data_IF_978757910121
#
_entry.id   IF_978757910121
#
_cell.length_a   1.000
_cell.length_b   1.000
_cell.length_c   1.000
_cell.angle_alpha   90.00
_cell.angle_beta   90.00
_cell.angle_gamma   90.00
#
_symmetry.space_group_name_H-M   'P 1'
#
loop_
_entity.id
_entity.type
_entity.pdbx_description
1 polymer ?
#
# COMPACT_ATOMS: atom_id res chain seq x y z
N UNK A 1 -9.01 4.71 -6.44
CA UNK A 1 -8.41 5.03 -5.72
C UNK A 1 -7.01 3.87 -5.63
N UNK A 2 -6.99 3.06 -5.58
CA UNK A 2 -6.18 1.68 -5.74
C UNK A 2 -5.05 1.79 -6.68
N UNK A 3 -5.95 2.13 -7.78
CA UNK A 3 -4.76 2.73 -9.04
C UNK A 3 -4.01 3.54 -8.82
N UNK A 4 -3.74 4.70 -7.91
CA UNK A 4 -2.74 5.43 -7.70
C UNK A 4 -2.09 5.31 -6.43
N UNK A 5 -2.29 4.41 -5.63
CA UNK A 5 -1.58 3.70 -4.30
C UNK A 5 0.24 4.00 -4.57
N UNK A 6 0.21 3.06 -5.45
CA UNK A 6 2.19 3.35 -6.17
C UNK A 6 2.59 4.74 -6.40
N UNK A 7 1.92 5.76 -7.40
CA UNK A 7 2.16 6.11 -7.79
C UNK A 7 2.59 7.69 -7.54
N UNK A 8 2.35 8.66 -5.91
CA UNK A 8 3.23 9.05 -5.77
C UNK A 8 3.93 9.12 -5.16
N UNK A 9 4.64 7.50 -4.24
CA UNK A 9 5.45 7.01 -4.11
C UNK A 9 6.86 6.83 -5.29
N UNK A 10 6.21 6.58 -6.00
CA UNK A 10 7.19 6.06 -7.59
C UNK A 10 7.62 7.46 -8.21
N UNK A 11 6.85 8.68 -8.29
CA UNK A 11 6.83 9.92 -8.17
C UNK A 11 8.08 10.91 -7.47
N UNK A 12 7.97 10.13 -5.86
CA UNK A 12 8.96 10.79 -5.22
C UNK A 12 10.19 10.13 -4.78
N UNK A 13 10.26 8.80 -5.69
CA UNK A 13 11.44 8.33 -5.57
C UNK A 13 12.20 8.75 -7.19
N UNK A 14 11.27 8.97 -8.17
CA UNK A 14 11.81 9.19 -9.56
C UNK A 14 12.53 10.78 -9.35
N UNK A 15 11.79 12.08 -8.36
CA UNK A 15 12.04 13.01 -8.40
C UNK A 15 13.70 13.04 -7.29
N UNK A 16 13.61 12.38 -6.04
CA UNK A 16 14.35 12.42 -5.17
C UNK A 16 15.55 11.51 -5.38
N UNK A 17 15.97 10.77 -6.44
CA UNK A 17 17.04 9.87 -6.62
C UNK A 17 17.27 9.02 -6.24
N UNK A 18 16.63 8.70 -4.08
CA UNK A 18 17.13 8.46 -3.51
C UNK A 18 15.99 7.38 -2.61
N UNK A 19 16.07 5.73 -1.89
CA UNK A 19 14.95 5.21 -1.15
C UNK A 19 16.00 5.39 0.31
N UNK A 20 14.99 6.23 1.32
CA UNK A 20 15.34 6.57 2.73
C UNK A 20 15.38 5.32 3.11
N UNK A 21 15.51 5.34 5.17
CA UNK A 21 15.55 4.08 5.46
C UNK A 21 13.84 3.15 5.62
N UNK A 22 14.07 2.39 4.87
CA UNK A 22 12.82 1.59 4.28
C UNK A 22 13.35 -0.10 4.95
N UNK A 23 11.65 -0.60 4.98
CA UNK A 23 12.16 -2.06 4.99
C UNK A 23 11.50 -2.52 3.71
N UNK A 24 12.68 -3.42 2.63
CA UNK A 24 12.14 -3.21 1.28
C UNK A 24 11.24 -4.58 1.41
N UNK A 25 11.24 -5.71 2.28
CA UNK A 25 10.16 -6.69 3.00
C UNK A 25 8.62 -5.92 2.58
N UNK A 26 8.16 -4.48 3.11
CA UNK A 26 7.37 -4.00 3.00
C UNK A 26 6.73 -3.83 1.90
N UNK A 27 7.54 -3.31 0.44
CA UNK A 27 6.97 -3.38 -0.61
C UNK A 27 6.81 -5.02 -1.26
N UNK A 28 7.34 -5.51 -0.70
CA UNK A 28 7.14 -7.18 -1.25
C UNK A 28 5.66 -7.54 -0.98
N UNK A 29 5.44 -7.56 0.56
CA UNK A 29 4.26 -7.97 0.86
C UNK A 29 3.05 -7.09 0.81
N UNK A 30 3.36 -5.75 0.32
CA UNK A 30 2.42 -5.00 -0.27
C UNK A 30 2.08 -4.95 -1.34
N UNK A 31 2.51 -5.77 -2.59
CA UNK A 31 2.55 -6.34 -3.86
C UNK A 31 2.00 -7.66 -3.43
N UNK A 32 2.45 -8.63 -2.60
CA UNK A 32 1.31 -9.96 -2.16
C UNK A 32 -0.13 -9.81 -2.10
N UNK A 33 -0.24 -8.68 -1.28
CA UNK A 33 -1.52 -8.23 -0.84
C UNK A 33 -2.54 -7.50 -1.99
N UNK A 34 -1.87 -7.11 -3.07
CA UNK A 34 -2.39 -5.97 -4.09
C UNK A 34 -2.77 -7.46 -4.87
N UNK A 35 -2.07 -8.67 -5.36
CA UNK A 35 -2.21 -9.36 -6.31
C UNK A 35 -3.41 -10.62 -5.51
N UNK A 36 -3.19 -10.41 -4.34
CA UNK A 36 -4.21 -11.47 -3.37
C UNK A 36 -5.27 -10.69 -3.38
N UNK A 37 -5.71 -9.90 -3.69
CA UNK A 37 -6.74 -9.38 -3.81
C UNK A 37 -7.55 -9.12 -5.33
N UNK A 38 -6.45 -9.56 -6.11
CA UNK A 38 -6.79 -9.86 -7.37
C UNK A 38 -7.56 -10.90 -7.32
N UNK A 39 -6.80 -11.94 -6.76
CA UNK A 39 -7.16 -13.54 -6.77
C UNK A 39 -8.63 -13.55 -6.02
N UNK A 40 -8.93 -12.84 -4.81
CA UNK A 40 -9.97 -12.78 -4.05
C UNK A 40 -11.45 -12.60 -4.81
N UNK A 41 -11.03 -11.60 -5.42
CA UNK A 41 -12.15 -10.71 -6.55
C UNK A 41 -12.75 -11.49 -7.07
N UNK A 42 -11.87 -12.19 -8.14
CA UNK A 42 -11.74 -13.22 -9.00
C UNK A 42 -11.97 -14.76 -9.07
N UNK A 43 -11.97 -15.30 -7.81
CA UNK A 43 -12.17 -16.77 -7.48
C UNK A 43 -13.62 -16.62 -6.63
N UNK A 44 -13.88 -15.66 -6.46
CA UNK A 44 -15.07 -15.53 -4.94
C UNK A 44 -16.61 -16.62 -5.62
N UNK A 45 -17.27 -17.05 -5.02
CA UNK A 45 -18.19 -18.43 -5.18
C UNK A 45 -19.13 -18.24 -5.17
N UNK A 46 -19.56 -16.54 -3.87
CA UNK A 46 -20.98 -16.26 -4.80
C UNK A 46 -21.36 -14.91 -5.83
N UNK A 47 -20.26 -13.76 -5.55
CA UNK A 47 -20.37 -13.16 -6.50
C UNK A 47 -18.73 -12.48 -7.02
N UNK A 48 -18.29 -12.19 -7.74
CA UNK A 48 -17.24 -11.78 -9.01
C UNK A 48 -17.29 -10.56 -8.52
N UNK A 49 -16.36 -9.81 -7.65
CA UNK A 49 -16.26 -8.39 -7.14
C UNK A 49 -15.35 -7.73 -8.11
N UNK A 50 -15.85 -7.31 -10.03
CA UNK A 50 -15.24 -7.12 -10.63
C UNK A 50 -14.39 -6.16 -10.36
N UNK A 51 -14.80 -4.73 -9.06
CA UNK A 51 -14.45 -3.81 -9.01
C UNK A 51 -13.00 -3.57 -8.37
N UNK A 52 -12.71 -4.87 -7.41
CA UNK A 52 -11.51 -5.22 -6.70
C UNK A 52 -10.27 -5.90 -7.64
N UNK A 53 -10.86 -6.15 -8.69
CA UNK A 53 -10.00 -7.59 -9.77
C UNK A 53 -9.66 -6.06 -10.43
N UNK A 54 -10.25 -5.49 -11.27
CA UNK A 54 -9.90 -3.97 -12.19
C UNK A 54 -8.77 -3.00 -11.68
N UNK A 55 -9.40 -2.87 -10.10
CA UNK A 55 -8.54 -1.46 -9.58
C UNK A 55 -7.26 -2.36 -8.96
N UNK A 56 -7.13 -3.75 -8.47
CA UNK A 56 -6.04 -4.19 -8.34
C UNK A 56 -4.99 -4.47 -9.32
N UNK A 57 -5.45 -4.93 -10.83
CA UNK A 57 -4.57 -5.36 -11.66
C UNK A 57 -4.05 -4.19 -12.57
N UNK A 58 -4.62 -3.33 -12.18
CA UNK A 58 -3.87 -1.53 -12.24
C UNK A 58 -2.93 -1.41 -11.59
N UNK A 59 -3.51 -1.23 -10.12
CA UNK A 59 -2.44 -0.60 -9.27
C UNK A 59 -1.39 -1.62 -9.18
N UNK A 60 -1.60 -3.25 -9.44
CA UNK A 60 -0.23 -3.75 -9.27
C UNK A 60 0.65 -3.18 -10.32
N UNK A 61 0.28 -2.95 -11.44
CA UNK A 61 1.22 -2.74 -12.39
C UNK A 61 2.13 -1.52 -12.40
N UNK A 62 1.38 -0.59 -11.80
CA UNK A 62 1.89 0.61 -11.27
C UNK A 62 3.10 0.33 -10.15
N UNK A 63 2.50 -0.18 -9.28
CA UNK A 63 3.11 -0.44 -8.49
C UNK A 63 4.35 -1.46 -8.68
N UNK A 64 4.49 -2.05 -9.27
CA UNK A 64 5.62 -3.05 -10.12
C UNK A 64 6.47 -1.98 -10.38
N UNK A 65 6.51 -0.25 -10.63
CA UNK A 65 7.56 0.19 -10.82
C UNK A 65 7.61 1.06 -9.52
N UNK A 66 6.84 1.19 -8.71
CA UNK A 66 7.37 1.81 -7.47
C UNK A 66 8.29 0.89 -6.70
N UNK A 67 8.47 -0.78 -6.64
CA UNK A 67 9.24 -1.72 -6.08
C UNK A 67 10.65 -1.68 -7.09
N UNK A 68 10.38 -1.60 -8.56
CA UNK A 68 11.61 -1.52 -9.07
C UNK A 68 12.41 0.00 -8.69
N UNK A 69 12.06 0.86 -8.62
CA UNK A 69 12.61 2.53 -7.81
C UNK A 69 12.97 2.67 -6.75
N UNK A 70 12.56 2.02 -6.13
CA UNK A 70 13.13 1.49 -4.66
C UNK A 70 14.21 0.78 -4.59
N UNK A 71 14.26 0.15 -5.53
CA UNK A 71 16.18 -1.03 -5.74
C UNK A 71 16.60 -0.06 -6.61
N UNK A 72 16.17 0.76 -7.53
CA UNK A 72 16.92 1.51 -8.23
C UNK A 72 17.59 2.45 -7.73
N UNK A 73 16.76 3.24 -6.85
CA UNK A 73 17.67 4.47 -5.66
C UNK A 73 17.95 3.78 -4.67
N UNK A 74 18.45 2.42 -4.52
CA UNK A 74 18.90 1.73 -2.95
C UNK A 74 20.34 2.30 -3.12
N UNK A 75 20.57 3.02 -1.90
CA UNK A 75 22.37 3.01 -0.99
C UNK A 75 23.45 2.25 -1.55
N UNK A 76 22.45 0.84 -1.07
CA UNK A 76 22.36 -0.62 -1.11
C UNK A 76 23.18 -0.60 -2.36
N UNK A 77 24.27 -1.27 -2.84
CA UNK A 77 24.89 -1.49 -4.45
C UNK A 77 24.69 -2.80 -4.46
N UNK A 78 24.48 -3.48 -3.27
CA UNK A 78 23.87 -5.24 -3.65
C UNK A 78 22.43 -5.19 -4.04
N UNK A 79 21.77 -4.35 -3.33
CA UNK A 79 20.15 -3.96 -3.98
C UNK A 79 20.05 -3.53 -4.96
N UNK A 80 20.84 -2.58 -5.60
CA UNK A 80 20.80 -1.80 -6.69
C UNK A 80 20.98 -2.79 -7.64
N UNK A 81 22.20 -3.38 -7.88
CA UNK A 81 21.99 -4.59 -8.81
C UNK A 81 20.90 -5.67 -9.34
N UNK A 82 20.35 -5.78 -7.69
CA UNK A 82 19.00 -7.05 -8.25
C UNK A 82 17.89 -6.12 -8.60
N UNK A 83 17.88 -4.81 -9.12
CA UNK A 83 16.94 -4.14 -9.43
C UNK A 83 15.95 -4.81 -10.84
N UNK A 84 16.80 -5.32 -11.31
CA UNK A 84 16.20 -5.81 -12.94
C UNK A 84 15.27 -7.02 -12.48
N UNK A 85 16.36 -7.93 -11.76
CA UNK A 85 15.91 -9.21 -11.05
C UNK A 85 14.11 -8.97 -10.17
N UNK A 86 14.05 -7.77 -9.72
CA UNK A 86 13.24 -7.10 -8.77
C UNK A 86 11.89 -6.85 -10.14
N UNK A 87 12.15 -5.76 -10.86
CA UNK A 87 11.55 -5.52 -11.98
C UNK A 87 10.97 -6.82 -12.46
N UNK A 88 11.63 -8.15 -13.14
CA UNK A 88 11.26 -9.03 -14.08
C UNK A 88 10.25 -10.01 -13.59
N UNK A 89 10.89 -9.98 -12.29
CA UNK A 89 9.76 -11.42 -11.30
C UNK A 89 8.87 -10.66 -10.82
N UNK A 90 9.03 -9.45 -10.43
CA UNK A 90 7.34 -8.64 -10.09
C UNK A 90 6.22 -8.57 -11.36
N UNK A 91 6.76 -8.46 -11.86
CA UNK A 91 6.38 -8.12 -13.46
C UNK A 91 5.54 -9.85 -13.80
N UNK A 92 6.43 -10.52 -13.75
CA UNK A 92 6.08 -12.27 -14.32
C UNK A 92 5.07 -12.37 -13.72
N UNK A 93 5.10 -12.11 -11.99
CA UNK A 93 4.34 -12.80 -10.82
C UNK A 93 2.55 -11.74 -10.87
N UNK A 94 3.08 -10.96 -11.51
CA UNK A 94 1.64 -9.99 -11.60
C UNK A 94 0.81 -10.54 -12.81
N UNK A 95 1.10 -10.57 -13.91
CA UNK A 95 1.30 -10.57 -15.02
C UNK A 95 0.52 -12.24 -14.93
N UNK A 96 1.03 -13.04 -14.55
CA UNK A 96 0.71 -14.24 -13.82
C UNK A 96 -0.32 -14.80 -13.30
N UNK A 97 -0.72 -13.85 -11.98
CA UNK A 97 -1.91 -13.78 -11.11
C UNK A 97 -3.03 -12.99 -12.20
N UNK A 98 -2.87 -11.68 -13.03
CA UNK A 98 -4.16 -11.26 -13.52
C UNK A 98 -4.18 -12.29 -14.53
N UNK A 99 -3.60 -13.33 -14.79
CA UNK A 99 -4.02 -13.97 -16.10
C UNK A 99 -4.50 -15.55 -15.57
N UNK A 100 -4.15 -15.68 -14.62
CA UNK A 100 -5.03 -16.90 -13.95
C UNK A 100 -6.61 -16.09 -13.36
N UNK A 101 -6.64 -15.14 -13.10
CA UNK A 101 -7.26 -14.22 -12.44
C UNK A 101 -8.53 -13.78 -13.46
N UNK A 102 -7.86 -13.61 -14.86
CA UNK A 102 -9.26 -13.49 -15.99
C UNK A 102 -9.45 -14.72 -16.75
N UNK A 103 -8.76 -15.84 -16.46
CA UNK A 103 -9.26 -17.16 -16.71
C UNK A 103 -9.98 -17.96 -15.60
N UNK A 104 -10.45 -17.47 -14.49
CA UNK A 104 -11.08 -17.93 -13.47
C UNK A 104 -12.65 -17.25 -13.10
N UNK A 105 -12.25 -15.78 -14.28
CA UNK A 105 -13.17 -14.91 -14.52
C UNK A 105 -14.32 -15.56 -15.78
N UNK A 106 -13.30 -15.70 -16.60
CA UNK A 106 -13.64 -16.54 -18.06
C UNK A 106 -14.68 -17.46 -18.26
N UNK A 107 -13.55 -18.68 -17.19
CA UNK A 107 -14.17 -20.20 -16.77
C UNK A 107 -14.89 -20.54 -15.48
N UNK A 108 -15.08 -19.47 -14.85
CA UNK A 108 -16.28 -19.35 -13.62
C UNK A 108 -15.40 -20.27 -12.37
N UNK A 109 -14.45 -20.33 -12.53
CA UNK A 109 -13.34 -20.90 -11.91
C UNK A 109 -14.09 -20.17 -10.22
N UNK A 110 -14.21 -21.06 -9.25
CA UNK A 110 -14.43 -20.48 -7.74
C UNK A 110 -13.91 -21.10 -6.36
N UNK A 111 -13.60 -20.77 -5.85
CA UNK A 111 -12.68 -21.35 -4.31
C UNK A 111 -13.74 -22.16 -3.54
N UNK A 112 -14.02 -22.65 -3.08
CA UNK A 112 -13.95 -23.56 -1.99
C UNK A 112 -15.17 -22.33 -1.10
N UNK A 113 -15.76 -22.27 -0.19
CA UNK A 113 -16.62 -21.15 0.33
C UNK A 113 -15.13 -21.13 1.56
N UNK A 114 -14.90 -22.20 2.77
CA UNK A 114 -13.67 -22.36 3.72
C UNK A 114 -12.19 -21.32 3.06
N UNK A 115 -12.05 -21.46 1.69
CA UNK A 115 -11.04 -21.07 1.62
C UNK A 115 -11.16 -19.70 0.79
N UNK A 116 -11.95 -19.16 0.58
CA UNK A 116 -12.12 -17.35 0.59
C UNK A 116 -12.21 -17.18 1.58
N UNK A 117 -13.32 -17.60 3.09
CA UNK A 117 -13.14 -17.01 3.97
C UNK A 117 -12.08 -16.88 4.49
N UNK A 118 -10.98 -17.83 4.54
CA UNK A 118 -9.85 -17.80 5.08
C UNK A 118 -9.09 -16.59 4.99
N UNK A 119 -8.92 -16.77 2.91
CA UNK A 119 -7.93 -15.85 2.40
C UNK A 119 -8.68 -14.35 2.84
N UNK A 120 -9.87 -14.06 2.61
CA UNK A 120 -10.41 -12.76 2.83
C UNK A 120 -10.34 -12.43 4.33
N UNK A 121 -9.63 -12.81 5.17
CA UNK A 121 -9.27 -12.23 6.73
C UNK A 121 -7.76 -12.11 6.24
N UNK A 122 -6.75 -12.87 5.49
CA UNK A 122 -5.35 -12.69 5.74
C UNK A 122 -5.03 -11.61 4.96
N UNK A 123 -6.04 -11.73 3.57
CA UNK A 123 -5.22 -10.37 2.27
C UNK A 123 -5.74 -8.92 2.88
N UNK A 124 -6.68 -8.45 3.89
CA UNK A 124 -6.39 -7.55 4.54
C UNK A 124 -5.22 -7.41 5.41
N UNK A 125 -4.89 -8.21 6.43
CA UNK A 125 -4.52 -7.83 7.53
C UNK A 125 -2.85 -8.31 6.57
N UNK A 126 -2.59 -8.57 5.47
CA UNK A 126 -0.79 -8.47 4.79
C UNK A 126 -1.15 -6.94 4.33
N UNK A 127 -2.06 -6.37 3.37
CA UNK A 127 -1.76 -5.18 3.05
C UNK A 127 -2.02 -3.78 4.01
N UNK A 128 -2.47 -4.30 5.48
CA UNK A 128 -2.17 -3.14 6.78
C UNK A 128 -0.86 -3.61 7.35
N UNK A 129 -0.44 -4.73 7.21
CA UNK A 129 0.86 -4.46 7.80
C UNK A 129 2.13 -4.65 7.02
N UNK A 130 1.76 -4.13 5.79
CA UNK A 130 2.87 -4.26 5.22
C UNK A 130 3.98 -3.51 5.42
N UNK A 131 3.47 -2.21 6.10
CA UNK A 131 3.83 -0.74 6.05
C UNK A 131 4.08 -0.48 7.99
N UNK A 132 2.78 -1.41 9.05
CA UNK A 132 3.12 -1.32 9.96
C UNK A 132 4.35 -1.21 10.96
N UNK A 133 5.23 -2.05 10.17
CA UNK A 133 6.85 -2.19 11.09
C UNK A 133 7.24 -0.29 10.67
N UNK A 134 7.34 0.23 9.51
CA UNK A 134 7.74 1.31 9.16
C UNK A 134 7.21 2.22 10.19
N UNK A 135 5.75 2.31 10.11
CA UNK A 135 5.09 2.82 11.19
C UNK A 135 5.31 3.55 12.45
N UNK A 136 5.54 1.81 12.92
CA UNK A 136 6.23 2.01 14.00
C UNK A 136 7.45 2.84 14.62
N UNK A 137 8.40 2.45 13.93
CA UNK A 137 9.64 3.22 13.76
C UNK A 137 9.87 4.55 13.63
N UNK A 138 8.77 4.56 12.60
CA UNK A 138 8.87 6.21 12.29
C UNK A 138 8.37 7.03 13.28
N UNK A 139 6.99 6.61 14.38
CA UNK A 139 6.66 7.16 15.74
C UNK A 139 8.04 6.80 16.32
N UNK A 140 8.50 5.86 16.82
CA UNK A 140 9.50 6.14 17.72
C UNK A 140 10.75 6.79 17.73
N UNK A 141 11.18 6.48 15.93
CA UNK A 141 12.79 7.22 16.16
C UNK A 141 12.41 8.89 15.41
N UNK A 142 10.95 9.05 15.18
CA UNK A 142 10.89 10.57 14.34
C UNK A 142 11.47 10.96 13.29
N UNK A 143 11.89 9.51 12.91
CA UNK A 143 12.37 9.48 11.27
C UNK A 143 11.23 8.83 10.47
N UNK A 144 10.84 9.89 9.74
CA UNK A 144 9.60 10.20 8.67
C UNK A 144 9.80 9.92 7.20
N UNK A 145 11.42 9.64 7.13
CA UNK A 145 12.52 9.52 5.67
C UNK A 145 11.77 8.49 4.72
N UNK A 146 11.39 7.65 5.73
CA UNK A 146 11.15 6.24 5.30
C UNK A 146 9.49 6.18 4.14
N UNK A 147 8.61 7.32 4.09
CA UNK A 147 7.28 7.50 3.62
C UNK A 147 7.12 8.75 3.11
N UNK A 148 6.82 8.91 2.09
CA UNK A 148 6.49 10.25 1.07
C UNK A 148 5.17 10.74 2.22
N UNK A 149 4.30 11.81 2.42
CA UNK A 149 3.35 12.21 2.88
C UNK A 149 2.28 12.47 1.76
N UNK A 150 2.55 12.33 0.51
CA UNK A 150 1.89 12.12 -0.07
C UNK A 150 1.32 10.52 -0.73
N UNK A 151 2.12 9.40 -0.52
CA UNK A 151 2.16 8.52 0.23
C UNK A 151 0.82 7.85 1.18
N UNK A 152 1.06 8.64 2.12
CA UNK A 152 0.50 8.50 3.79
C UNK A 152 -1.28 8.90 3.68
N UNK A 153 -1.11 10.40 2.54
CA UNK A 153 -2.30 10.57 1.95
C UNK A 153 -3.23 9.84 1.32
N UNK A 154 -2.38 9.42 0.30
CA UNK A 154 -3.57 8.55 -0.99
C UNK A 154 -3.42 7.11 -0.10
N UNK A 155 -2.93 6.37 0.88
CA UNK A 155 -3.62 5.33 1.65
C UNK A 155 -4.51 5.76 2.40
N UNK A 156 -4.85 7.13 3.16
CA UNK A 156 -5.99 7.43 3.75
C UNK A 156 -7.20 7.67 2.93
N UNK A 157 -6.74 8.28 1.76
CA UNK A 157 -7.93 8.27 0.74
C UNK A 157 -8.31 7.04 0.24
N UNK A 158 -7.28 6.44 -0.40
CA UNK A 158 -7.82 4.34 -0.39
C UNK A 158 -8.82 3.98 0.33
N UNK A 159 -8.13 4.22 2.14
CA UNK A 159 -9.08 3.49 2.71
C UNK A 159 -10.52 3.69 3.56
N UNK A 160 -10.42 4.92 2.96
CA UNK A 160 -12.05 5.96 2.66
C UNK A 160 -12.69 5.47 2.03
N UNK A 161 -12.55 5.52 0.65
CA UNK A 161 -12.94 5.40 -0.63
C UNK A 161 -13.33 3.62 -0.69
N UNK A 162 -12.76 2.40 -0.42
CA UNK A 162 -12.71 0.92 0.12
C UNK A 162 -13.82 0.88 1.05
N UNK A 163 -13.75 1.75 1.97
CA UNK A 163 -14.69 1.86 3.22
C UNK A 163 -15.88 2.19 3.19
N UNK A 164 -15.97 2.87 2.12
CA UNK A 164 -17.27 3.51 1.43
C UNK A 164 -18.10 2.46 0.33
N UNK A 165 -17.27 1.92 -0.30
CA UNK A 165 -17.60 1.11 -1.24
C UNK A 165 -18.08 -0.58 -0.24
N UNK A 166 -17.10 -1.05 0.63
CA UNK A 166 -18.00 -2.22 1.31
C UNK A 166 -19.42 -1.97 2.05
N UNK A 167 -19.28 -0.67 2.87
CA UNK A 167 -20.48 -0.21 3.36
C UNK A 167 -21.99 -0.46 2.08
N UNK A 168 -21.52 0.15 1.21
CA UNK A 168 -22.60 -0.26 0.35
C UNK A 168 -22.71 -0.99 -0.47
N UNK A 169 -22.10 -1.87 -0.67
CA UNK A 169 -21.97 -3.56 -1.24
C UNK A 169 -22.21 -4.41 -0.10
N UNK A 170 -22.35 -4.01 0.93
CA UNK A 170 -22.75 -4.69 2.40
C UNK A 170 -24.59 -4.22 2.31
N UNK A 171 -25.35 -2.86 2.37
CA UNK A 171 -26.47 -2.76 2.11
C UNK A 171 -26.65 -3.00 0.94
N UNK A 172 -26.37 -3.09 -0.13
CA UNK A 172 -26.63 -3.90 -1.45
C UNK A 172 -26.60 -5.44 -1.71
N UNK A 173 -25.77 -6.39 -1.13
CA UNK A 173 -25.97 -8.03 -1.35
C UNK A 173 -26.37 -8.43 0.60
N UNK A 174 -26.16 -7.46 1.14
CA UNK A 174 -26.17 -8.17 2.49
C UNK A 174 -25.17 -8.35 3.54
N UNK A 175 -25.17 -8.52 4.52
CA UNK A 175 -23.76 -8.88 5.31
C UNK A 175 -23.59 -10.52 5.21
N UNK A 176 -21.81 -10.46 5.32
CA UNK A 176 -21.38 -11.75 5.31
C UNK A 176 -20.05 -11.17 5.62
N UNK A 177 -19.77 -12.40 6.52
CA UNK A 177 -18.48 -12.35 7.37
C UNK A 177 -16.94 -11.83 6.76
N UNK A 178 -16.79 -12.26 5.66
CA UNK A 178 -15.71 -11.50 4.53
C UNK A 178 -15.74 -10.29 4.45
N UNK A 179 -16.82 -9.37 4.44
CA UNK A 179 -17.16 -8.48 4.30
C UNK A 179 -17.17 -7.27 5.50
N UNK A 180 -17.62 -8.13 6.47
CA UNK A 180 -17.40 -7.39 8.21
C UNK A 180 -16.04 -7.19 8.48
N UNK A 181 -14.87 -8.46 8.03
CA UNK A 181 -13.74 -8.59 8.42
C UNK A 181 -12.67 -7.33 7.25
N UNK A 182 -12.73 -7.10 5.96
CA UNK A 182 -12.74 -6.45 5.05
C UNK A 182 -12.83 -4.85 5.97
N UNK A 183 -14.25 -4.65 6.11
CA UNK A 183 -14.31 -3.13 6.43
C UNK A 183 -13.42 -2.79 8.42
N UNK A 184 -13.53 -4.09 9.20
CA UNK A 184 -12.69 -3.90 10.12
C UNK A 184 -11.10 -3.67 10.26
N UNK A 185 -10.41 -4.03 9.24
CA UNK A 185 -9.42 -3.92 8.75
C UNK A 185 -9.05 -2.46 8.09
N UNK A 186 -9.79 -2.19 7.12
CA UNK A 186 -10.22 -0.64 6.38
C UNK A 186 -9.72 0.20 7.47
N UNK A 187 -10.74 0.20 8.73
CA UNK A 187 -11.02 1.17 9.55
C UNK A 187 -9.72 0.84 10.71
N UNK A 188 -9.18 -0.12 10.70
CA UNK A 188 -7.46 -0.06 11.52
C UNK A 188 -6.80 0.21 10.78
N UNK A 189 -6.84 0.11 9.63
CA UNK A 189 -5.55 0.55 8.30
C UNK A 189 -6.11 2.78 8.33
N UNK A 190 -6.76 3.20 8.10
CA UNK A 190 -7.30 4.39 8.39
C UNK A 190 -7.18 4.81 9.75
N UNK A 191 -7.44 4.49 11.26
CA UNK A 191 -6.85 5.29 11.98
C UNK A 191 -5.78 4.79 11.87
N UNK A 192 -4.46 3.47 11.89
CA UNK A 192 -3.30 3.74 11.52
C UNK A 192 -2.56 4.95 11.01
N UNK A 193 -3.17 4.83 9.97
CA UNK A 193 -1.97 5.99 8.66
C UNK A 193 -3.02 7.46 8.93
N UNK A 194 -3.42 7.51 9.93
CA UNK A 194 -4.04 8.63 10.42
C UNK A 194 -3.29 9.30 11.44
N UNK A 195 -3.09 8.43 12.11
CA UNK A 195 -2.11 8.78 13.28
C UNK A 195 -0.61 9.24 12.93
N UNK A 196 -0.13 8.36 11.91
CA UNK A 196 0.88 8.71 11.01
C UNK A 196 1.15 9.96 10.38
N UNK A 197 -0.18 10.05 9.63
CA UNK A 197 -0.16 11.42 9.34
C UNK A 197 -0.11 12.59 10.11
N UNK A 198 -0.82 12.54 11.52
CA UNK A 198 -0.60 13.85 12.32
C UNK A 198 0.57 14.01 12.73
N UNK A 199 1.44 12.85 13.23
CA UNK A 199 2.78 12.75 13.54
C UNK A 199 3.57 13.31 12.55
N UNK A 200 3.56 12.92 11.58
CA UNK A 200 4.67 13.94 10.30
C UNK A 200 4.63 15.33 10.45
N UNK A 201 2.90 15.94 10.24
CA UNK A 201 3.04 17.34 10.10
C UNK A 201 3.63 18.47 11.46
N UNK A 202 3.35 17.46 12.73
CA UNK A 202 3.64 18.02 13.70
C UNK A 202 5.27 18.05 13.80
N UNK A 203 5.73 16.66 13.23
CA UNK A 203 7.30 17.26 13.60
C UNK A 203 7.45 18.29 12.43
N UNK A 204 6.82 18.09 11.04
CA UNK A 204 7.29 19.26 10.35
C UNK A 204 7.19 20.20 10.82
N UNK A 205 6.29 20.48 11.92
CA UNK A 205 5.66 22.21 12.02
C UNK A 205 7.14 22.49 13.16
N UNK A 206 7.71 21.10 14.21
CA UNK A 206 8.64 21.77 14.97
C UNK A 206 9.62 21.77 14.38
N UNK A 207 9.95 21.10 13.32
CA UNK A 207 11.12 21.70 12.37
C UNK A 207 11.63 22.74 11.95
N UNK A 208 10.27 22.99 11.53
CA UNK A 208 10.21 24.90 10.92
C UNK A 208 10.35 26.15 12.31
N UNK A 209 10.08 25.45 13.36
CA UNK A 209 9.98 26.14 14.81
C UNK A 209 11.41 26.66 14.77
N UNK A 210 12.29 25.63 15.13
CA UNK A 210 13.44 25.87 15.56
C UNK A 210 14.47 26.27 14.79
N UNK A 211 14.34 25.56 12.96
CA UNK A 211 14.76 26.60 12.65
C UNK A 211 15.14 28.11 12.16
N UNK A 212 13.96 28.56 12.41
CA UNK A 212 13.40 29.88 12.62
C UNK A 212 14.04 30.61 13.72
N UNK A 213 13.74 30.05 14.97
CA UNK A 213 15.08 30.48 16.30
C UNK A 213 16.46 30.27 16.21
N UNK A 214 16.91 29.52 15.78
CA UNK A 214 18.26 29.40 14.84
C UNK A 214 18.32 30.51 14.07
N UNK A 215 18.05 30.72 13.27
CA UNK A 215 18.44 31.69 12.15
C UNK A 215 18.32 33.39 13.26
N UNK A 216 16.88 33.57 13.76
CA UNK A 216 17.06 34.73 14.85
C UNK A 216 17.61 34.41 15.78
N UNK A 217 18.64 33.50 16.15
CA UNK A 217 19.83 33.88 17.01
C UNK A 217 20.73 34.41 16.49
N UNK A 218 21.20 33.30 15.00
CA UNK A 218 21.99 33.66 14.01
C UNK A 218 22.67 35.58 13.61
N UNK A 219 21.46 35.83 13.51
CA UNK A 219 21.40 37.58 13.37
C UNK A 219 21.35 38.26 14.32
N UNK A 220 21.70 37.61 16.01
CA UNK A 220 21.72 38.66 16.62
C UNK A 220 23.26 38.55 17.07
N UNK A 221 24.22 38.00 16.59
CA UNK A 221 25.20 37.94 16.70
C UNK A 221 26.17 38.63 15.67
N UNK A 222 25.77 39.04 14.72
CA UNK A 222 26.73 39.78 13.62
C UNK A 222 26.17 41.42 13.64
#
# INVERSE_FOLDING_TARGET
>A
MTLILGLPQAIYLYKCKKTGNVKYYSYWMFLFGILSWIFLGAFDPVQKMFAIVISNCICSLIYVITLWLTYRYSSDPKRKRNQWIVLFSSLLLSIFVISLSISALVLEWKLPQIAQMSIAQIVPIITTFAFFPQVLKAIDSKDYSGMSASMVWTFILANVFWTLYWVFFIINAGIAPQLISALIWQVLSLLLYSLLLIKMMHQAKLNKINNTNENVAENKYV
#
